data_IF_430880122144
#
_entry.id   IF_430880122144
#
_cell.length_a   1.000
_cell.length_b   1.000
_cell.length_c   1.000
_cell.angle_alpha   90.00
_cell.angle_beta   90.00
_cell.angle_gamma   90.00
#
_symmetry.space_group_name_H-M   'P 1'
#
loop_
_entity.id
_entity.type
_entity.pdbx_description
1 polymer ?
#
# COMPACT_ATOMS: atom_id res chain seq x y z
N UNK A 1 -42.97 -39.51 16.32
CA UNK A 1 -42.19 -38.75 15.76
C UNK A 1 -41.06 -38.95 16.18
N UNK A 2 -40.54 -40.32 15.93
CA UNK A 2 -39.05 -40.40 16.00
C UNK A 2 -38.00 -41.50 15.01
N UNK A 3 -38.64 -41.66 14.03
CA UNK A 3 -38.38 -42.64 12.94
C UNK A 3 -37.13 -41.84 12.07
N UNK A 4 -37.35 -40.77 11.88
CA UNK A 4 -36.55 -39.89 11.27
C UNK A 4 -35.19 -39.49 11.86
N UNK A 5 -34.76 -39.60 12.56
CA UNK A 5 -33.53 -39.69 13.20
C UNK A 5 -32.27 -41.02 13.10
N UNK A 6 -33.52 -42.27 13.35
CA UNK A 6 -32.35 -43.46 12.56
C UNK A 6 -32.16 -43.73 11.38
N UNK A 7 -33.04 -42.99 10.84
CA UNK A 7 -32.71 -42.76 9.15
C UNK A 7 -31.55 -41.71 8.57
N UNK A 8 -31.26 -41.03 9.58
CA UNK A 8 -29.73 -40.17 9.34
C UNK A 8 -28.92 -40.38 10.00
N UNK A 9 -29.10 -41.17 10.94
CA UNK A 9 -27.27 -41.82 11.54
C UNK A 9 -27.13 -42.76 10.62
N UNK A 10 -27.84 -43.82 10.02
CA UNK A 10 -27.51 -44.99 9.10
C UNK A 10 -26.58 -43.96 7.65
N UNK A 11 -27.34 -43.09 7.28
CA UNK A 11 -27.02 -42.34 6.14
C UNK A 11 -25.66 -41.75 6.01
N UNK A 12 -25.15 -41.46 7.27
CA UNK A 12 -23.90 -41.05 7.74
C UNK A 12 -22.93 -41.64 8.11
N UNK A 13 -23.25 -42.81 8.11
CA UNK A 13 -22.75 -44.28 8.70
C UNK A 13 -22.17 -44.76 7.20
N UNK A 14 -23.33 -44.93 6.32
CA UNK A 14 -22.37 -45.44 5.25
C UNK A 14 -21.80 -44.60 4.32
N UNK A 15 -21.55 -43.15 4.58
CA UNK A 15 -20.64 -42.65 3.65
C UNK A 15 -19.34 -42.30 3.91
N UNK A 16 -19.30 -42.23 5.36
CA UNK A 16 -17.75 -41.97 5.51
C UNK A 16 -16.97 -43.94 6.20
N UNK A 17 -16.36 -43.60 4.51
CA UNK A 17 -15.08 -44.80 4.43
C UNK A 17 -14.07 -44.47 5.13
N UNK A 18 -13.67 -44.35 6.36
CA UNK A 18 -12.63 -43.80 7.69
C UNK A 18 -12.23 -45.31 7.98
N UNK A 19 -11.10 -45.29 7.48
CA UNK A 19 -10.68 -46.78 7.78
C UNK A 19 -9.85 -46.20 9.42
N UNK A 20 -10.62 -46.68 11.08
CA UNK A 20 -10.43 -46.47 12.01
C UNK A 20 -11.45 -46.39 13.27
N UNK A 21 -12.68 -46.23 12.87
CA UNK A 21 -13.77 -46.81 13.41
C UNK A 21 -14.32 -48.08 13.81
N UNK A 22 -13.66 -48.56 13.86
CA UNK A 22 -13.82 -49.89 14.37
C UNK A 22 -13.71 -50.50 15.64
N UNK A 23 -12.88 -49.30 16.22
CA UNK A 23 -12.19 -49.53 17.75
C UNK A 23 -13.32 -49.18 18.77
N UNK A 24 -14.08 -48.24 18.43
CA UNK A 24 -15.26 -47.67 18.99
C UNK A 24 -16.33 -48.11 19.16
N UNK A 25 -17.05 -49.18 18.21
CA UNK A 25 -17.94 -50.07 18.67
C UNK A 25 -17.75 -51.30 19.20
N UNK A 26 -16.43 -51.77 19.20
CA UNK A 26 -15.64 -52.97 20.37
C UNK A 26 -15.85 -52.67 22.05
N UNK A 27 -15.27 -51.06 22.07
CA UNK A 27 -15.54 -50.37 23.60
C UNK A 27 -17.14 -50.60 24.22
N UNK A 28 -17.86 -50.37 23.11
CA UNK A 28 -19.56 -50.25 23.46
C UNK A 28 -20.07 -51.63 24.18
N UNK A 29 -19.36 -52.58 22.96
CA UNK A 29 -19.89 -53.85 23.28
C UNK A 29 -19.41 -55.13 24.33
N UNK A 30 -18.45 -54.40 25.31
CA UNK A 30 -17.53 -54.76 25.90
C UNK A 30 -18.02 -54.38 27.72
N UNK A 31 -19.34 -53.91 27.91
CA UNK A 31 -20.10 -52.92 28.93
C UNK A 31 -21.75 -53.48 28.95
N UNK A 32 -21.31 -55.15 28.90
CA UNK A 32 -22.11 -55.65 29.83
C UNK A 32 -21.71 -57.33 29.82
N UNK A 33 -21.43 -58.31 30.65
CA UNK A 33 -22.47 -58.71 31.25
C UNK A 33 -20.80 -59.78 32.33
N UNK A 34 -20.55 -59.14 33.41
CA UNK A 34 -19.82 -60.00 34.51
C UNK A 34 -20.11 -59.72 35.41
N UNK A 35 -21.64 -59.30 36.16
CA UNK A 35 -21.92 -58.43 37.42
C UNK A 35 -22.73 -59.53 37.78
N UNK A 36 -22.23 -60.09 38.62
CA UNK A 36 -22.68 -61.18 39.89
C UNK A 36 -21.39 -61.96 40.45
N UNK A 37 -21.43 -61.49 41.59
CA UNK A 37 -20.64 -61.78 42.72
C UNK A 37 -18.97 -62.12 43.00
N UNK A 38 -18.85 -60.69 42.90
CA UNK A 38 -17.70 -60.47 44.52
C UNK A 38 -17.23 -58.82 44.62
N UNK A 39 -17.35 -58.87 46.21
CA UNK A 39 -17.26 -57.44 46.61
C UNK A 39 -15.93 -56.93 46.86
N UNK A 40 -14.96 -57.20 46.11
CA UNK A 40 -13.50 -56.93 46.04
C UNK A 40 -13.47 -55.75 45.10
N UNK A 41 -14.67 -55.38 44.30
CA UNK A 41 -13.48 -54.19 42.83
C UNK A 41 -12.84 -52.82 43.99
N UNK A 42 -13.22 -52.49 45.24
CA UNK A 42 -12.77 -51.41 45.97
C UNK A 42 -11.19 -51.48 45.90
N UNK A 43 -10.62 -52.94 46.28
CA UNK A 43 -9.37 -53.13 47.38
C UNK A 43 -9.06 -53.72 46.11
N UNK A 44 -9.21 -54.38 44.95
CA UNK A 44 -8.58 -54.07 43.53
C UNK A 44 -7.96 -53.21 42.77
N UNK A 45 -8.76 -52.00 42.99
CA UNK A 45 -8.62 -51.04 42.29
C UNK A 45 -7.40 -49.91 42.85
N UNK A 46 -7.73 -50.01 44.64
CA UNK A 46 -6.12 -49.48 45.30
C UNK A 46 -5.37 -50.10 45.47
N UNK A 47 -5.36 -51.75 45.08
CA UNK A 47 -4.40 -52.12 44.59
C UNK A 47 -3.03 -51.51 43.21
N UNK A 48 -4.25 -51.59 42.23
CA UNK A 48 -3.70 -51.46 41.26
C UNK A 48 -3.45 -50.07 41.17
N UNK A 49 -3.81 -49.01 41.64
CA UNK A 49 -3.33 -47.90 41.95
C UNK A 49 -1.98 -47.47 42.65
N UNK A 50 -2.22 -48.64 43.71
CA UNK A 50 -1.71 -48.45 44.61
C UNK A 50 -0.17 -48.94 44.27
N UNK A 51 0.08 -49.60 43.30
CA UNK A 51 1.16 -50.27 42.94
C UNK A 51 1.93 -49.59 41.26
N UNK A 52 0.50 -48.56 40.81
CA UNK A 52 1.14 -47.88 39.52
C UNK A 52 1.61 -46.92 40.27
N UNK A 53 1.38 -45.69 41.12
CA UNK A 53 1.89 -44.91 42.07
C UNK A 53 2.93 -45.70 42.63
N UNK A 54 3.17 -46.82 43.13
CA UNK A 54 4.50 -47.41 43.43
C UNK A 54 5.60 -47.38 42.79
N UNK A 55 5.09 -47.45 41.39
CA UNK A 55 6.39 -47.92 40.07
C UNK A 55 5.99 -45.85 39.55
N UNK A 56 5.51 -45.32 39.71
CA UNK A 56 5.65 -43.83 39.25
C UNK A 56 6.24 -43.28 40.36
N UNK A 57 6.39 -43.50 41.73
CA UNK A 57 7.45 -42.98 42.38
C UNK A 57 9.09 -42.40 42.04
N UNK A 58 9.78 -43.30 41.58
CA UNK A 58 10.63 -43.23 41.11
C UNK A 58 11.27 -42.20 39.77
N UNK A 59 10.30 -42.56 39.07
CA UNK A 59 9.91 -41.22 37.69
C UNK A 59 10.17 -40.05 38.16
N UNK A 60 8.71 -39.67 39.24
CA UNK A 60 8.75 -38.28 39.91
C UNK A 60 9.80 -37.98 40.23
N UNK A 61 10.44 -38.13 41.17
CA UNK A 61 11.60 -37.97 41.41
C UNK A 61 12.71 -38.19 40.31
N UNK A 62 13.13 -38.48 39.09
CA UNK A 62 13.54 -38.45 38.43
C UNK A 62 13.52 -37.06 37.75
N UNK A 63 11.95 -37.08 37.70
CA UNK A 63 11.57 -35.31 36.76
C UNK A 63 11.93 -33.97 37.58
N UNK A 64 11.30 -34.54 39.15
CA UNK A 64 11.82 -33.05 39.94
C UNK A 64 13.19 -33.10 39.77
N UNK A 65 14.48 -33.94 40.07
CA UNK A 65 15.72 -33.57 39.65
C UNK A 65 16.18 -33.25 38.70
N UNK A 66 15.29 -32.85 37.47
CA UNK A 66 15.69 -32.49 35.91
C UNK A 66 15.50 -31.44 35.80
N UNK A 67 14.07 -31.17 36.49
CA UNK A 67 13.75 -29.85 36.57
C UNK A 67 14.33 -28.73 37.84
N UNK A 68 14.95 -28.92 38.86
CA UNK A 68 15.31 -28.26 39.64
C UNK A 68 17.10 -28.15 39.12
N UNK A 69 17.60 -29.02 38.20
CA UNK A 69 19.23 -28.97 37.24
C UNK A 69 19.08 -28.34 36.21
N UNK A 70 17.87 -28.69 35.53
CA UNK A 70 17.55 -27.53 34.47
C UNK A 70 17.48 -25.75 34.39
N UNK A 71 16.17 -25.80 35.81
CA UNK A 71 16.18 -24.31 35.91
C UNK A 71 17.65 -23.80 36.51
N UNK A 72 18.37 -24.20 36.99
CA UNK A 72 20.01 -23.58 37.55
C UNK A 72 20.72 -23.61 36.15
N UNK A 73 20.34 -24.48 35.10
CA UNK A 73 21.58 -24.52 33.42
C UNK A 73 20.80 -23.23 33.50
N UNK A 74 19.67 -22.55 32.92
CA UNK A 74 18.88 -21.96 32.39
C UNK A 74 19.26 -20.78 32.62
N UNK A 75 19.27 -20.19 34.26
CA UNK A 75 19.64 -18.85 34.91
C UNK A 75 21.11 -18.95 34.43
N UNK A 76 22.02 -19.98 34.41
CA UNK A 76 23.52 -19.36 34.51
C UNK A 76 23.64 -19.08 32.78
N UNK A 77 22.91 -20.32 32.01
CA UNK A 77 23.23 -19.65 30.61
C UNK A 77 22.84 -18.26 30.02
N UNK A 78 21.52 -17.93 30.80
CA UNK A 78 21.30 -16.35 30.60
C UNK A 78 21.30 -15.60 30.89
N UNK A 79 22.47 -15.65 32.28
CA UNK A 79 23.69 -14.67 33.00
C UNK A 79 24.71 -14.20 31.94
N UNK A 80 25.18 -15.57 31.36
CA UNK A 80 26.56 -15.98 30.56
C UNK A 80 26.43 -15.11 29.33
N UNK A 81 24.88 -15.28 28.55
CA UNK A 81 24.52 -14.52 27.63
C UNK A 81 24.48 -12.86 27.52
N UNK A 82 23.66 -12.73 28.65
CA UNK A 82 23.55 -11.53 29.09
C UNK A 82 24.58 -10.43 29.51
N UNK A 83 25.79 -11.38 30.12
CA UNK A 83 27.49 -10.72 30.11
C UNK A 83 28.18 -10.30 28.58
N UNK A 84 27.95 -11.66 27.88
CA UNK A 84 28.71 -11.83 26.35
C UNK A 84 27.53 -9.98 25.61
N UNK A 85 25.76 -10.47 25.82
CA UNK A 85 25.84 -8.73 25.06
C UNK A 85 25.87 -7.77 25.55
N UNK A 86 26.08 -7.39 26.92
CA UNK A 86 26.75 -6.11 27.89
C UNK A 86 28.22 -5.45 27.48
N UNK A 87 28.91 -7.04 26.61
CA UNK A 87 30.48 -6.91 25.99
C UNK A 87 30.60 -5.81 24.21
N UNK A 88 29.12 -5.81 24.17
CA UNK A 88 28.81 -5.77 22.68
C UNK A 88 28.06 -4.43 22.63
N UNK A 89 28.90 -3.05 22.75
CA UNK A 89 28.14 -1.33 22.65
C UNK A 89 27.19 -1.59 21.47
N UNK A 90 26.78 -2.61 21.04
CA UNK A 90 25.74 -2.03 19.69
C UNK A 90 24.03 -0.97 20.49
N UNK A 91 23.97 -1.59 21.55
CA UNK A 91 23.16 -0.54 21.96
C UNK A 91 23.54 1.16 22.16
N UNK A 92 24.31 1.46 22.54
CA UNK A 92 24.86 3.04 22.81
C UNK A 92 25.13 3.26 21.42
N UNK A 93 25.18 2.84 20.47
CA UNK A 93 25.41 3.15 18.57
C UNK A 93 23.91 3.42 18.00
N UNK A 94 23.37 2.14 18.61
CA UNK A 94 21.78 1.79 17.82
C UNK A 94 20.92 3.15 18.32
N UNK A 95 20.86 3.02 19.60
CA UNK A 95 19.69 4.20 19.82
C UNK A 95 20.06 5.65 19.34
N UNK A 96 21.55 5.93 18.96
CA UNK A 96 21.74 7.30 18.89
C UNK A 96 21.25 7.20 17.21
N UNK A 97 21.55 6.55 16.53
CA UNK A 97 21.11 6.60 15.01
C UNK A 97 19.36 6.75 14.89
N UNK A 98 19.08 5.94 15.61
CA UNK A 98 16.99 5.41 15.88
C UNK A 98 16.19 6.65 16.22
N UNK A 99 17.07 7.47 16.86
CA UNK A 99 16.33 8.61 18.12
C UNK A 99 16.74 9.88 17.73
N UNK A 100 17.53 10.12 16.36
CA UNK A 100 17.53 11.31 15.96
C UNK A 100 17.12 12.34 16.39
N UNK A 101 17.96 13.34 17.79
CA UNK A 101 17.37 14.41 18.49
C UNK A 101 16.25 14.53 19.26
N UNK A 102 15.59 13.04 19.68
CA UNK A 102 14.91 13.28 21.00
C UNK A 102 14.99 12.81 22.23
N UNK A 103 16.25 13.38 22.86
CA UNK A 103 16.79 12.76 24.08
C UNK A 103 16.47 12.58 25.13
N UNK A 104 15.10 11.99 25.24
CA UNK A 104 14.43 11.68 26.71
C UNK A 104 13.41 9.62 26.16
N UNK A 105 13.29 9.47 24.84
CA UNK A 105 13.01 7.80 25.05
C UNK A 105 14.18 7.13 24.95
N UNK A 106 13.69 6.62 26.61
CA UNK A 106 14.92 5.46 26.84
C UNK A 106 14.29 4.49 25.89
N UNK A 107 15.85 3.99 25.47
CA UNK A 107 15.51 2.84 24.16
C UNK A 107 14.89 1.66 25.03
N UNK A 108 14.19 0.84 24.60
CA UNK A 108 14.05 -0.69 25.12
C UNK A 108 15.28 -1.44 25.47
N UNK A 109 15.03 -2.26 26.47
CA UNK A 109 16.50 -2.28 27.11
C UNK A 109 16.81 -3.56 26.25
N UNK A 110 17.06 -3.94 24.97
CA UNK A 110 17.14 -5.37 24.20
C UNK A 110 17.95 -6.57 24.81
N UNK A 111 18.90 -6.14 25.52
CA UNK A 111 19.93 -7.14 26.91
C UNK A 111 18.37 -7.72 27.52
N UNK A 112 17.86 -7.10 27.77
CA UNK A 112 16.88 -7.74 29.17
C UNK A 112 16.19 -8.49 27.91
N UNK A 113 15.54 -8.24 27.39
CA UNK A 113 15.23 -8.95 26.26
C UNK A 113 15.52 -9.99 25.59
N UNK A 114 16.48 -10.77 24.99
CA UNK A 114 16.86 -11.66 24.46
C UNK A 114 17.72 -12.49 25.71
N UNK A 115 17.93 -11.88 26.89
CA UNK A 115 18.75 -12.55 27.54
C UNK A 115 17.20 -13.40 28.67
N UNK A 116 15.88 -13.08 28.95
CA UNK A 116 14.89 -13.16 29.45
C UNK A 116 14.37 -14.51 28.18
N UNK A 117 14.57 -14.05 26.76
CA UNK A 117 14.10 -14.77 25.92
C UNK A 117 15.02 -16.46 26.10
N UNK A 118 16.29 -16.41 25.91
CA UNK A 118 17.26 -17.91 26.35
C UNK A 118 16.75 -18.13 27.98
N UNK A 119 16.82 -17.70 28.94
CA UNK A 119 16.11 -18.33 30.03
C UNK A 119 14.59 -19.24 29.55
N UNK A 120 13.93 -18.43 29.06
CA UNK A 120 12.63 -19.33 28.72
C UNK A 120 13.09 -20.01 28.36
N UNK A 121 13.51 -19.95 26.63
CA UNK A 121 13.94 -21.16 25.93
C UNK A 121 14.55 -22.19 26.48
N UNK A 122 15.67 -21.62 27.52
CA UNK A 122 16.04 -23.47 28.09
C UNK A 122 15.41 -23.79 29.14
N UNK A 123 14.35 -22.90 30.03
CA UNK A 123 12.96 -23.53 31.01
C UNK A 123 12.41 -23.90 30.23
N UNK A 124 11.66 -23.88 29.05
CA UNK A 124 10.70 -24.80 28.45
C UNK A 124 11.61 -25.89 27.67
N UNK A 125 12.62 -26.15 27.50
CA UNK A 125 13.62 -27.18 26.98
C UNK A 125 13.42 -28.26 28.63
N UNK A 126 14.07 -27.64 29.72
CA UNK A 126 13.78 -28.15 31.19
C UNK A 126 12.50 -28.95 31.58
N UNK A 127 11.12 -28.13 30.78
CA UNK A 127 9.68 -28.46 31.10
C UNK A 127 9.38 -29.42 30.13
N UNK A 128 10.07 -29.77 28.90
CA UNK A 128 9.68 -30.46 27.92
C UNK A 128 10.55 -32.09 28.56
N UNK A 129 11.98 -31.55 29.24
CA UNK A 129 12.21 -33.06 29.79
C UNK A 129 11.90 -33.54 31.03
N UNK A 130 11.37 -32.44 31.98
CA UNK A 130 10.76 -33.08 33.08
C UNK A 130 8.97 -33.68 32.58
N UNK A 131 8.44 -33.16 31.31
CA UNK A 131 7.17 -33.49 31.36
C UNK A 131 7.27 -35.29 30.91
N UNK A 132 8.68 -35.60 30.06
CA UNK A 132 8.80 -36.50 29.21
C UNK A 132 9.54 -37.54 30.69
N UNK A 133 9.90 -37.12 31.39
CA UNK A 133 10.25 -38.29 32.76
C UNK A 133 9.14 -38.55 33.48
N UNK A 134 8.09 -37.59 33.31
CA UNK A 134 6.66 -38.02 33.82
C UNK A 134 6.11 -38.45 32.79
N UNK A 135 6.56 -39.67 31.57
CA UNK A 135 6.39 -40.20 30.74
C UNK A 135 4.78 -39.27 30.11
N UNK A 136 4.83 -38.24 30.39
CA UNK A 136 3.71 -37.52 29.56
C UNK A 136 3.76 -37.06 28.03
N UNK A 137 4.71 -38.18 27.30
CA UNK A 137 4.89 -37.89 25.78
C UNK A 137 3.95 -37.52 25.04
N UNK A 138 2.49 -37.84 24.64
CA UNK A 138 1.20 -37.14 23.96
C UNK A 138 1.10 -35.69 24.27
N UNK A 139 1.98 -34.86 25.38
CA UNK A 139 2.20 -33.46 25.80
C UNK A 139 3.56 -32.99 25.44
N UNK A 140 4.80 -33.88 25.99
CA UNK A 140 5.78 -33.57 25.37
C UNK A 140 6.22 -33.31 23.92
N UNK A 141 5.88 -34.57 22.67
CA UNK A 141 6.20 -34.31 21.40
C UNK A 141 5.49 -33.27 20.58
N UNK A 142 4.46 -32.81 20.79
CA UNK A 142 4.36 -31.38 19.73
C UNK A 142 4.96 -29.98 20.44
N UNK A 143 5.16 -29.80 21.69
CA UNK A 143 6.00 -29.16 22.56
C UNK A 143 7.83 -29.32 22.43
N UNK A 144 8.33 -30.84 21.89
CA UNK A 144 9.40 -30.60 21.17
C UNK A 144 9.50 -30.48 20.07
N UNK A 145 8.40 -30.91 18.94
CA UNK A 145 8.66 -30.38 17.65
C UNK A 145 9.10 -28.48 17.59
N UNK A 146 7.82 -27.96 18.14
CA UNK A 146 7.89 -26.70 18.73
C UNK A 146 9.06 -25.60 18.81
N UNK A 147 9.70 -26.84 19.57
CA UNK A 147 11.14 -26.51 20.16
C UNK A 147 12.28 -26.20 18.91
N UNK A 148 12.11 -27.65 18.67
CA UNK A 148 13.34 -28.03 17.36
C UNK A 148 12.64 -26.60 16.20
N UNK A 149 11.25 -26.44 16.22
CA UNK A 149 11.18 -25.26 14.97
C UNK A 149 12.01 -24.12 15.52
N UNK A 150 11.65 -23.49 16.68
CA UNK A 150 12.05 -22.60 16.85
C UNK A 150 13.37 -22.40 16.97
N UNK A 151 14.51 -23.15 17.55
CA UNK A 151 16.15 -23.39 17.02
C UNK A 151 15.94 -23.51 15.35
N UNK A 152 15.39 -24.43 14.78
CA UNK A 152 15.40 -24.59 13.53
C UNK A 152 15.49 -22.93 12.62
N UNK A 153 14.48 -21.87 13.48
CA UNK A 153 14.30 -20.37 13.33
C UNK A 153 15.93 -19.72 13.56
N UNK A 154 16.55 -19.90 14.03
CA UNK A 154 17.47 -19.13 14.69
C UNK A 154 18.82 -18.79 13.48
N UNK A 155 18.81 -19.81 13.13
CA UNK A 155 20.09 -19.66 12.07
C UNK A 155 19.72 -18.46 10.95
N UNK A 156 18.07 -18.85 10.55
CA UNK A 156 17.34 -17.91 9.80
C UNK A 156 16.96 -16.18 10.08
N UNK A 157 16.94 -16.27 11.67
CA UNK A 157 17.00 -14.99 12.31
C UNK A 157 18.17 -14.26 12.57
N UNK A 158 18.87 -14.99 12.38
CA UNK A 158 20.98 -14.50 12.34
C UNK A 158 20.80 -13.67 10.76
N UNK A 159 20.61 -15.05 10.12
CA UNK A 159 21.17 -14.54 8.82
C UNK A 159 19.73 -13.13 8.04
N UNK A 160 18.27 -13.17 8.49
CA UNK A 160 17.95 -11.73 8.62
C UNK A 160 18.58 -10.87 9.05
N UNK A 161 18.94 -10.44 10.14
CA UNK A 161 19.32 -9.61 11.12
C UNK A 161 20.23 -9.03 10.23
N UNK A 162 21.37 -9.90 9.74
CA UNK A 162 22.63 -9.12 9.02
C UNK A 162 22.10 -8.74 7.54
N UNK A 163 21.28 -9.59 7.11
CA UNK A 163 20.62 -8.55 5.36
C UNK A 163 20.13 -7.29 5.85
N UNK A 164 18.87 -7.56 7.14
CA UNK A 164 18.66 -5.91 7.78
C UNK A 164 19.23 -4.81 7.95
N UNK A 165 21.06 -5.05 8.41
CA UNK A 165 21.77 -4.72 8.91
C UNK A 165 22.62 -4.16 7.35
N UNK A 166 22.66 -4.98 6.40
CA UNK A 166 23.15 -4.16 5.06
C UNK A 166 22.28 -3.77 4.45
N UNK A 167 20.70 -4.00 4.20
CA UNK A 167 19.68 -3.35 3.61
C UNK A 167 19.63 -1.67 4.21
N UNK A 168 19.78 -1.44 5.41
CA UNK A 168 20.02 -0.28 6.21
C UNK A 168 20.96 1.00 5.90
N UNK A 169 22.63 -0.10 5.68
CA UNK A 169 23.48 0.69 5.84
C UNK A 169 23.56 0.98 3.56
N UNK A 170 23.06 -0.06 3.21
CA UNK A 170 22.69 0.69 1.26
C UNK A 170 21.74 1.52 1.09
N UNK A 171 20.59 1.50 2.07
CA UNK A 171 19.42 2.39 1.49
C UNK A 171 20.05 4.06 2.43
N UNK A 172 20.67 3.81 3.81
CA UNK A 172 21.50 5.34 3.65
C UNK A 172 22.56 5.87 2.92
N UNK A 173 23.19 4.65 2.30
CA UNK A 173 24.60 5.22 1.70
C UNK A 173 23.57 6.03 0.22
N UNK A 174 22.86 5.33 -0.32
CA UNK A 174 21.96 5.74 -1.46
C UNK A 174 21.40 7.08 -1.02
N UNK A 175 20.29 6.87 -0.24
CA UNK A 175 20.14 8.64 0.18
C UNK A 175 20.59 9.35 0.49
N UNK A 176 22.02 9.25 0.88
CA UNK A 176 23.17 10.18 0.75
C UNK A 176 23.57 10.47 -0.70
N UNK A 177 24.03 9.75 -1.57
CA UNK A 177 24.25 9.98 -2.77
C UNK A 177 23.16 10.73 -3.41
N UNK A 178 21.79 10.20 -3.31
CA UNK A 178 20.81 11.16 -4.04
C UNK A 178 20.84 12.31 -3.88
N UNK A 179 20.49 12.32 -2.37
CA UNK A 179 20.08 13.52 -1.63
C UNK A 179 21.23 14.52 -2.18
N UNK A 180 22.41 14.43 -1.86
CA UNK A 180 23.71 15.38 -2.35
C UNK A 180 23.93 15.74 -4.25
N UNK A 181 23.67 14.90 -4.70
CA UNK A 181 23.08 14.82 -5.69
C UNK A 181 22.19 15.68 -6.64
N UNK A 182 21.04 15.88 -5.52
CA UNK A 182 19.87 16.36 -6.33
C UNK A 182 20.05 18.01 -5.80
N UNK A 183 20.78 18.16 -4.46
CA UNK A 183 20.97 19.29 -4.03
C UNK A 183 22.25 20.25 -4.83
N UNK A 184 23.01 19.64 -5.37
CA UNK A 184 24.29 19.61 -6.75
C UNK A 184 23.54 20.60 -7.97
N UNK A 185 22.28 19.64 -8.03
CA UNK A 185 21.30 20.15 -9.30
C UNK A 185 20.58 20.84 -9.15
N UNK A 186 20.56 22.19 -8.17
CA UNK A 186 19.42 23.50 -8.01
C UNK A 186 17.85 22.82 -8.90
N UNK A 187 17.49 21.70 -8.39
CA UNK A 187 16.59 21.10 -9.42
C UNK A 187 15.09 21.93 -8.69
N UNK A 188 15.08 22.06 -7.27
CA UNK A 188 14.11 23.00 -6.52
C UNK A 188 13.89 24.81 -7.04
N UNK A 189 15.28 25.32 -7.32
CA UNK A 189 14.81 26.58 -8.10
C UNK A 189 14.52 26.75 -9.15
N UNK A 190 14.45 25.83 -10.70
CA UNK A 190 14.44 25.15 -12.03
C UNK A 190 12.99 25.30 -11.83
N UNK A 191 12.18 24.68 -10.70
CA UNK A 191 10.96 24.14 -10.67
C UNK A 191 9.80 25.39 -10.22
N UNK A 192 10.51 26.18 -9.20
CA UNK A 192 9.67 27.23 -8.33
C UNK A 192 9.73 28.49 -9.33
N UNK A 193 10.64 28.90 -10.00
CA UNK A 193 10.33 29.77 -11.40
C UNK A 193 9.28 29.64 -12.54
N UNK A 194 8.83 28.22 -12.58
CA UNK A 194 8.08 28.28 -13.53
C UNK A 194 6.35 28.21 -13.04
N UNK A 195 6.16 28.59 -11.56
CA UNK A 195 5.16 28.35 -10.61
C UNK A 195 4.22 29.89 -10.07
N UNK A 196 5.74 30.53 -10.02
CA UNK A 196 5.19 32.04 -9.96
C UNK A 196 4.81 32.71 -11.11
N UNK A 197 3.37 32.53 -11.77
CA UNK A 197 2.94 33.40 -12.59
C UNK A 197 2.97 34.42 -12.10
N UNK A 198 2.54 35.42 -13.05
CA UNK A 198 3.15 36.94 -12.35
C UNK A 198 1.96 37.08 -11.78
N UNK A 199 2.71 37.20 -10.01
CA UNK A 199 1.48 38.56 -9.24
C UNK A 199 0.67 39.24 -10.31
N UNK A 200 -0.71 39.06 -10.09
CA UNK A 200 -1.56 39.81 -10.87
C UNK A 200 -1.49 41.01 -10.06
N UNK A 201 -0.40 41.99 -10.62
CA UNK A 201 -0.33 43.27 -9.97
C UNK A 201 -1.63 43.76 -10.80
N UNK A 202 -2.98 43.66 -10.22
CA UNK A 202 -3.77 44.20 -9.66
C UNK A 202 -4.02 45.70 -10.15
N UNK A 203 -4.44 46.04 -11.33
CA UNK A 203 -4.38 47.72 -12.02
C UNK A 203 -4.48 48.39 -10.80
N UNK A 204 -3.11 49.17 -10.60
CA UNK A 204 -3.61 50.39 -9.44
C UNK A 204 -4.40 51.33 -10.77
N UNK A 205 -5.25 51.26 -10.29
CA UNK A 205 -6.55 52.17 -10.89
C UNK A 205 -5.67 53.79 -11.69
N UNK A 206 -5.49 53.40 -12.54
CA UNK A 206 -5.46 54.83 -13.22
C UNK A 206 -6.62 55.62 -12.98
N UNK A 207 -5.95 56.80 -11.96
CA UNK A 207 -6.49 57.77 -11.73
C UNK A 207 -6.89 58.70 -12.65
N UNK A 208 -7.96 58.84 -13.74
CA UNK A 208 -7.96 59.93 -14.88
C UNK A 208 -7.82 60.85 -13.70
N UNK A 209 -7.16 61.74 -14.27
CA UNK A 209 -7.48 63.30 -13.60
C UNK A 209 -8.35 64.01 -14.67
N UNK A 210 -9.42 64.02 -14.84
CA UNK A 210 -9.87 65.22 -14.79
C UNK A 210 -9.31 66.65 -15.18
N UNK A 211 -8.98 67.56 -16.55
CA UNK A 211 -8.85 68.42 -16.84
C UNK A 211 -9.34 69.82 -16.50
N UNK A 212 -10.61 69.80 -15.86
CA UNK A 212 -11.59 70.47 -16.00
C UNK A 212 -12.65 71.13 -14.67
N UNK A 213 -11.49 71.41 -13.74
CA UNK A 213 -12.24 71.70 -12.74
C UNK A 213 -11.72 72.78 -11.85
N UNK A 214 -12.04 74.08 -12.23
CA UNK A 214 -11.82 75.32 -12.18
C UNK A 214 -12.62 75.59 -10.58
N UNK A 215 -11.63 75.04 -9.48
CA UNK A 215 -11.87 75.89 -8.24
C UNK A 215 -11.69 75.43 -7.18
N UNK A 216 -10.70 74.98 -6.54
CA UNK A 216 -10.80 75.66 -4.72
C UNK A 216 -9.59 75.79 -4.56
N UNK A 217 -9.39 76.70 -3.92
CA UNK A 217 -8.26 77.40 -2.99
C UNK A 217 -8.43 76.77 -1.76
N UNK A 218 -7.52 76.31 -1.18
CA UNK A 218 -7.67 76.23 0.46
C UNK A 218 -6.13 75.70 0.57
N UNK A 219 -5.30 77.08 1.19
CA UNK A 219 -4.08 76.63 2.44
C UNK A 219 -4.24 76.03 3.31
N UNK A 220 -3.49 75.39 3.88
CA UNK A 220 -3.67 74.34 4.79
C UNK A 220 -2.24 74.41 5.10
N UNK A 221 -0.99 75.35 6.30
CA UNK A 221 -0.49 75.39 7.05
C UNK A 221 0.42 73.99 7.76
N UNK A 222 0.66 73.85 6.99
CA UNK A 222 2.29 72.24 8.10
C UNK A 222 3.05 73.19 8.86
N UNK A 223 2.46 73.52 10.04
CA UNK A 223 3.30 73.71 11.39
C UNK A 223 3.88 72.04 11.48
N UNK A 224 5.27 72.52 11.83
CA UNK A 224 6.07 71.12 12.51
C UNK A 224 5.14 70.79 13.94
N UNK A 225 4.85 69.46 14.16
CA UNK A 225 4.87 68.93 15.39
C UNK A 225 5.56 68.01 15.56
N UNK A 226 6.21 67.22 16.26
CA UNK A 226 6.76 66.07 16.77
C UNK A 226 6.02 65.03 16.62
N UNK A 227 5.59 64.38 15.89
CA UNK A 227 5.07 63.39 15.59
C UNK A 227 5.67 61.67 16.24
N UNK A 228 6.34 61.69 17.02
CA UNK A 228 6.48 59.99 17.56
C UNK A 228 6.98 58.98 16.93
N UNK A 229 8.30 58.36 16.68
CA UNK A 229 9.02 57.15 16.13
C UNK A 229 7.70 55.89 16.65
N UNK A 230 6.57 55.98 15.46
CA UNK A 230 6.25 54.90 15.26
C UNK A 230 7.07 54.20 14.44
N UNK A 231 8.07 53.28 15.24
CA UNK A 231 8.54 52.03 13.75
C UNK A 231 7.37 51.14 13.00
N UNK A 232 7.96 51.56 11.65
CA UNK A 232 7.02 50.84 10.57
C UNK A 232 7.78 49.70 11.20
N UNK A 233 7.19 48.47 11.80
CA UNK A 233 8.26 47.48 11.52
C UNK A 233 7.19 46.93 10.32
N UNK A 234 7.96 46.62 9.22
CA UNK A 234 7.52 46.00 8.04
C UNK A 234 6.52 44.43 8.41
N UNK A 235 5.17 44.16 8.10
CA UNK A 235 4.92 43.10 8.75
C UNK A 235 5.89 41.65 8.50
N UNK A 236 6.44 41.16 9.69
CA UNK A 236 7.31 40.28 9.90
C UNK A 236 6.31 38.65 8.97
N UNK A 237 5.68 38.51 8.42
CA UNK A 237 5.45 37.54 7.11
C UNK A 237 6.98 36.38 7.28
N UNK A 238 7.50 36.22 8.26
CA UNK A 238 8.45 34.87 7.94
C UNK A 238 6.57 33.82 8.87
N UNK A 239 5.76 33.57 7.57
CA UNK A 239 4.82 32.48 8.36
C UNK A 239 6.36 30.90 7.88
N UNK A 240 6.10 30.75 8.94
CA UNK A 240 7.43 29.10 8.38
C UNK A 240 6.70 28.21 7.46
N UNK A 241 6.46 28.81 6.09
CA UNK A 241 6.60 27.74 4.77
C UNK A 241 7.44 26.50 4.99
N UNK A 242 7.11 25.65 5.63
CA UNK A 242 6.89 24.33 5.24
C UNK A 242 7.40 24.14 4.06
N UNK A 243 8.79 24.12 3.57
CA UNK A 243 9.64 24.21 2.29
C UNK A 243 9.94 22.62 2.54
N UNK A 244 8.72 21.92 2.04
CA UNK A 244 8.66 20.59 1.89
C UNK A 244 9.80 20.32 0.64
N UNK A 245 11.23 20.28 1.11
CA UNK A 245 12.23 19.75 0.20
C UNK A 245 11.79 18.32 -0.33
N UNK A 246 11.39 18.52 -2.05
CA UNK A 246 11.26 17.74 -2.28
C UNK A 246 12.55 16.78 -2.50
N UNK A 247 13.87 17.11 -2.58
CA UNK A 247 14.77 16.31 -2.18
C UNK A 247 14.99 15.65 -1.03
N UNK A 248 14.23 15.91 0.14
CA UNK A 248 14.16 15.36 1.64
C UNK A 248 12.88 13.84 1.04
N UNK A 249 12.08 14.63 0.33
CA UNK A 249 10.66 13.54 0.05
C UNK A 249 11.19 12.35 -0.54
N UNK A 250 12.41 12.77 -2.11
CA UNK A 250 12.79 11.83 -2.73
C UNK A 250 13.87 11.10 -1.98
N UNK A 251 14.21 11.54 -0.90
CA UNK A 251 15.81 11.39 -0.36
C UNK A 251 15.03 9.81 0.35
N UNK A 252 14.17 10.40 1.49
CA UNK A 252 13.34 9.12 1.98
C UNK A 252 12.71 8.20 1.47
N UNK A 253 11.81 8.67 0.29
CA UNK A 253 10.85 7.26 -0.62
C UNK A 253 11.97 6.37 -1.06
N UNK A 254 12.87 7.03 -1.43
CA UNK A 254 14.26 6.16 -2.06
C UNK A 254 15.05 5.36 -0.99
N UNK A 255 14.91 5.68 0.13
CA UNK A 255 15.44 4.82 1.25
C UNK A 255 14.31 3.59 1.71
N UNK A 256 12.98 4.12 1.73
CA UNK A 256 11.89 3.08 2.34
C UNK A 256 11.29 2.11 0.89
N UNK A 257 11.93 2.66 -0.19
CA UNK A 257 12.02 1.69 -1.71
C UNK A 257 13.35 0.42 -1.34
N UNK A 258 14.44 1.11 -1.06
CA UNK A 258 15.56 0.01 -1.09
C UNK A 258 15.56 -0.52 0.00
N UNK A 259 15.00 -0.06 1.26
CA UNK A 259 14.40 -1.37 2.32
C UNK A 259 13.37 -2.38 2.08
N UNK A 260 12.71 -1.91 1.15
CA UNK A 260 11.57 -3.11 0.86
C UNK A 260 11.79 -3.27 -0.45
N UNK A 261 12.98 -3.36 -1.41
CA UNK A 261 13.65 -4.24 -2.09
C UNK A 261 14.73 -5.31 -1.88
N UNK A 262 15.02 -4.96 -0.47
CA UNK A 262 15.49 -5.98 0.53
C UNK A 262 14.45 -6.96 1.30
N UNK A 263 13.38 -6.49 1.47
CA UNK A 263 12.18 -7.01 2.54
C UNK A 263 12.33 -8.80 1.80
N UNK A 264 12.14 -8.66 0.47
CA UNK A 264 11.91 -10.01 0.12
C UNK A 264 13.11 -11.17 0.75
N UNK A 265 14.06 -10.57 0.52
CA UNK A 265 15.54 -11.33 0.39
C UNK A 265 15.34 -11.52 2.47
N UNK A 266 14.93 -10.62 3.11
CA UNK A 266 14.93 -10.79 4.48
C UNK A 266 13.89 -11.65 5.16
N UNK A 267 13.14 -11.72 4.30
CA UNK A 267 11.86 -12.50 4.40
C UNK A 267 11.84 -13.94 4.06
N UNK A 268 12.50 -14.21 2.69
CA UNK A 268 13.09 -15.09 2.58
C UNK A 268 14.44 -16.17 3.56
N UNK A 269 15.37 -15.25 3.98
CA UNK A 269 16.12 -15.94 4.93
C UNK A 269 15.65 -16.17 6.35
N UNK A 270 14.23 -15.26 6.76
CA UNK A 270 13.66 -16.09 7.69
C UNK A 270 12.56 -16.63 7.69
N UNK A 271 12.65 -17.69 6.74
CA UNK A 271 12.43 -18.95 6.44
C UNK A 271 10.48 -18.96 6.51
N UNK A 272 10.14 -17.76 6.00
CA UNK A 272 8.54 -17.29 6.05
C UNK A 272 8.06 -17.65 5.26
N UNK A 273 8.77 -18.39 3.77
CA UNK A 273 7.78 -18.64 2.30
C UNK A 273 6.65 -19.39 2.14
N UNK A 274 5.97 -19.63 3.36
CA UNK A 274 4.64 -20.35 3.28
C UNK A 274 3.41 -19.25 3.87
N UNK A 275 3.99 -18.65 4.82
CA UNK A 275 3.18 -17.32 5.19
C UNK A 275 2.97 -16.14 4.34
N UNK A 276 4.00 -15.91 4.44
CA UNK A 276 4.90 -14.24 3.39
C UNK A 276 4.06 -14.81 1.63
N UNK A 277 3.95 -15.75 1.01
CA UNK A 277 3.81 -15.95 -0.23
C UNK A 277 3.25 -14.59 -1.32
N UNK A 278 1.78 -14.34 -0.86
CA UNK A 278 1.36 -12.80 -0.86
C UNK A 278 2.00 -11.93 -0.47
N UNK A 279 2.71 -11.57 0.15
CA UNK A 279 3.37 -10.25 0.15
C UNK A 279 4.97 -10.39 -0.77
N UNK A 280 5.24 -11.83 -1.03
CA UNK A 280 6.39 -12.14 -1.91
C UNK A 280 5.80 -11.55 -3.52
N UNK A 281 4.58 -12.23 -3.90
CA UNK A 281 3.91 -12.01 -5.11
C UNK A 281 3.68 -10.61 -5.53
N UNK A 282 3.05 -9.70 -4.39
CA UNK A 282 2.53 -8.36 -4.39
C UNK A 282 4.26 -7.60 -4.81
N UNK A 283 5.16 -8.06 -3.94
CA UNK A 283 6.51 -7.20 -3.64
C UNK A 283 7.09 -7.45 -5.60
N UNK A 284 7.07 -8.74 -5.92
CA UNK A 284 7.47 -9.23 -7.32
C UNK A 284 6.99 -8.49 -8.19
N UNK A 285 5.26 -8.10 -8.29
CA UNK A 285 5.20 -7.52 -9.07
C UNK A 285 4.97 -6.08 -9.67
N UNK A 286 4.89 -5.39 -7.88
CA UNK A 286 5.49 -3.98 -7.67
C UNK A 286 6.65 -3.49 -8.22
N UNK A 287 7.69 -4.74 -8.20
CA UNK A 287 9.39 -4.84 -8.86
C UNK A 287 9.01 -4.92 -10.43
N UNK A 288 8.20 -5.92 -10.66
CA UNK A 288 7.98 -6.01 -12.15
C UNK A 288 7.62 -4.99 -12.86
N UNK A 289 6.77 -4.44 -12.13
CA UNK A 289 5.81 -2.67 -12.55
C UNK A 289 7.02 -1.78 -13.08
N UNK A 290 7.94 -2.13 -12.50
CA UNK A 290 9.45 -1.18 -12.74
C UNK A 290 9.59 -0.52 -14.06
N UNK A 291 10.04 -1.62 -15.00
CA UNK A 291 10.41 -1.38 -15.96
C UNK A 291 9.24 -0.81 -16.94
N UNK A 292 8.04 -1.55 -16.95
CA UNK A 292 6.79 -1.26 -17.36
C UNK A 292 6.86 0.48 -17.36
N UNK A 293 6.38 0.70 -16.34
CA UNK A 293 6.82 2.28 -15.56
C UNK A 293 7.09 3.18 -16.61
N UNK A 294 8.68 2.51 -16.78
CA UNK A 294 9.44 3.31 -17.61
C UNK A 294 8.79 3.58 -18.82
N UNK A 295 8.73 2.31 -19.37
CA UNK A 295 7.77 2.37 -20.93
C UNK A 295 6.71 3.25 -21.02
N UNK A 296 5.77 2.31 -20.10
CA UNK A 296 4.51 3.23 -20.10
C UNK A 296 4.49 5.46 -20.39
N UNK A 297 5.53 5.53 -19.21
CA UNK A 297 5.64 6.89 -19.05
C UNK A 297 6.47 7.56 -20.81
N UNK A 298 7.00 6.69 -21.34
CA UNK A 298 7.94 7.24 -22.27
C UNK A 298 6.51 7.19 -23.27
N UNK A 299 5.89 6.02 -23.71
CA UNK A 299 4.72 6.29 -24.71
C UNK A 299 3.85 6.80 -24.09
N UNK A 300 3.15 7.46 -23.13
CA UNK A 300 2.45 8.44 -22.92
C UNK A 300 3.32 9.61 -23.28
N UNK A 301 4.08 10.07 -22.70
CA UNK A 301 4.92 11.28 -23.08
C UNK A 301 4.65 11.81 -24.22
N UNK A 302 5.40 10.53 -25.26
CA UNK A 302 5.56 11.07 -26.42
C UNK A 302 4.15 10.94 -27.47
N UNK A 303 2.84 10.10 -27.26
CA UNK A 303 1.68 10.40 -27.50
C UNK A 303 1.49 11.41 -27.34
N UNK A 304 1.18 12.01 -26.38
CA UNK A 304 0.64 13.18 -25.67
C UNK A 304 1.21 14.37 -26.37
N UNK A 305 2.78 14.45 -26.67
CA UNK A 305 3.09 15.68 -27.56
C UNK A 305 3.11 15.36 -29.04
N UNK A 306 2.31 13.96 -29.62
CA UNK A 306 2.00 13.83 -30.70
C UNK A 306 0.52 14.16 -31.16
N UNK A 307 -0.64 13.78 -30.11
CA UNK A 307 -1.52 14.48 -29.67
C UNK A 307 -1.94 16.02 -29.90
N UNK A 308 -0.89 16.54 -29.15
CA UNK A 308 -0.83 18.26 -28.92
C UNK A 308 -0.28 19.11 -30.16
N UNK A 309 0.28 18.14 -30.86
CA UNK A 309 1.16 19.04 -32.10
C UNK A 309 -0.28 18.87 -33.15
N UNK A 310 -0.50 17.44 -33.29
CA UNK A 310 -1.58 17.42 -34.74
C UNK A 310 -3.15 18.05 -34.15
N UNK A 311 -3.51 18.38 -32.78
CA UNK A 311 -4.27 19.23 -32.67
C UNK A 311 -4.24 20.74 -32.40
N UNK A 312 -3.09 21.25 -33.04
CA UNK A 312 -2.55 22.61 -33.40
C UNK A 312 -2.71 22.47 -34.53
N UNK A 313 -2.59 21.84 -35.21
CA UNK A 313 -2.23 21.98 -36.89
C UNK A 313 -3.55 21.83 -37.30
N UNK A 314 -4.14 21.43 -36.89
CA UNK A 314 -6.33 20.53 -37.49
C UNK A 314 -6.57 22.17 -36.88
N UNK A 315 -6.67 22.59 -35.67
CA UNK A 315 -7.29 23.62 -35.53
C UNK A 315 -6.91 25.26 -35.87
N UNK A 316 -5.43 25.34 -36.39
CA UNK A 316 -4.90 26.33 -37.40
C UNK A 316 -5.62 26.29 -38.85
N UNK A 317 -5.67 24.82 -39.05
CA UNK A 317 -5.92 24.62 -40.58
C UNK A 317 -7.39 25.28 -40.89
N UNK A 318 -8.06 24.55 -40.05
CA UNK A 318 -9.78 24.52 -40.06
C UNK A 318 -10.08 26.25 -39.62
N UNK A 319 -9.53 26.87 -38.69
CA UNK A 319 -9.39 28.56 -38.75
C UNK A 319 -9.38 29.30 -40.02
N UNK A 320 -7.95 28.65 -40.99
CA UNK A 320 -7.70 29.20 -41.86
C UNK A 320 -8.99 28.58 -43.05
N UNK A 321 -9.15 28.10 -43.29
CA UNK A 321 -10.19 27.64 -44.05
C UNK A 321 -11.71 28.15 -44.27
N UNK A 322 -11.70 28.74 -43.26
CA UNK A 322 -13.14 29.48 -42.88
C UNK A 322 -14.12 28.83 -42.19
N UNK A 323 -13.74 27.82 -41.99
CA UNK A 323 -14.41 26.48 -41.49
C UNK A 323 -15.99 27.41 -39.84
N UNK A 324 -15.46 28.17 -39.37
CA UNK A 324 -15.77 29.03 -38.39
C UNK A 324 -16.80 29.82 -38.56
N UNK A 325 -17.05 29.97 -39.94
CA UNK A 325 -18.17 30.93 -40.60
C UNK A 325 -19.22 30.17 -40.61
N UNK A 326 -19.34 28.47 -41.10
CA UNK A 326 -20.36 27.90 -41.60
C UNK A 326 -21.65 27.79 -39.90
N UNK A 327 -20.96 27.99 -39.12
CA UNK A 327 -21.79 28.03 -37.88
C UNK A 327 -23.29 29.26 -37.98
N UNK A 328 -22.68 29.88 -37.78
CA UNK A 328 -23.61 31.26 -37.58
C UNK A 328 -24.48 31.20 -38.76
N UNK A 329 -24.43 30.42 -40.29
CA UNK A 329 -25.31 30.38 -41.34
C UNK A 329 -26.54 29.35 -41.06
N UNK A 330 -25.84 28.60 -40.36
CA UNK A 330 -27.09 27.08 -40.23
C UNK A 330 -27.94 27.77 -38.54
N UNK A 331 -27.76 29.29 -37.92
CA UNK A 331 -28.59 29.64 -37.09
C UNK A 331 -28.10 29.48 -36.14
N UNK A 332 -26.99 28.56 -36.18
CA UNK A 332 -26.07 28.58 -34.61
C UNK A 332 -25.60 29.83 -34.18
N UNK A 333 -26.31 30.55 -34.14
CA UNK A 333 -25.79 31.87 -33.25
C UNK A 333 -24.63 31.47 -32.18
N UNK A 334 -23.35 31.90 -32.35
CA UNK A 334 -22.25 31.20 -30.99
C UNK A 334 -22.94 32.07 -29.92
N UNK A 335 -23.72 31.02 -28.76
CA UNK A 335 -23.46 31.69 -27.47
C UNK A 335 -22.46 32.10 -26.65
N UNK A 336 -22.67 33.40 -25.84
CA UNK A 336 -21.77 34.48 -25.18
C UNK A 336 -20.23 33.22 -24.81
N UNK A 337 -19.63 32.84 -25.45
CA UNK A 337 -18.81 32.46 -24.71
C UNK A 337 -18.08 30.61 -25.79
N UNK A 338 -18.97 30.38 -27.00
CA UNK A 338 -19.05 29.48 -27.30
C UNK A 338 -17.91 29.22 -28.27
N UNK A 339 -17.16 27.89 -28.06
CA UNK A 339 -15.85 27.47 -28.22
C UNK A 339 -16.29 27.39 -29.86
N UNK A 340 -15.19 27.74 -30.81
CA UNK A 340 -15.25 27.99 -32.23
C UNK A 340 -15.32 26.09 -32.92
N UNK A 341 -16.11 26.57 -33.67
CA UNK A 341 -16.04 25.11 -34.25
C UNK A 341 -15.31 24.39 -34.31
N UNK A 342 -14.09 25.15 -35.20
CA UNK A 342 -12.52 24.62 -35.68
C UNK A 342 -12.05 23.93 -34.22
N UNK A 343 -11.84 24.69 -32.88
CA UNK A 343 -11.46 24.21 -31.59
C UNK A 343 -12.19 22.97 -31.20
N UNK A 344 -13.25 23.11 -31.30
CA UNK A 344 -14.30 21.52 -31.13
C UNK A 344 -13.71 20.45 -31.96
N UNK A 345 -13.29 20.59 -32.96
CA UNK A 345 -13.35 19.36 -34.05
C UNK A 345 -11.14 19.34 -33.32
N UNK A 346 -10.96 20.15 -33.53
CA UNK A 346 -9.26 20.01 -32.69
C UNK A 346 -8.99 18.92 -31.82
N UNK A 347 -10.18 19.22 -30.59
CA UNK A 347 -10.57 18.64 -29.33
C UNK A 347 -10.68 17.27 -29.60
N UNK A 348 -12.19 17.07 -30.32
CA UNK A 348 -12.33 15.66 -30.82
C UNK A 348 -10.72 15.06 -31.75
N UNK A 349 -9.99 15.90 -31.98
CA UNK A 349 -8.89 15.26 -32.94
C UNK A 349 -7.88 14.73 -31.95
N UNK A 350 -7.74 15.52 -30.70
CA UNK A 350 -6.61 15.65 -29.85
C UNK A 350 -7.10 14.21 -29.30
N UNK A 351 -8.52 14.10 -28.40
CA UNK A 351 -8.97 12.89 -28.07
C UNK A 351 -9.08 12.08 -28.79
N UNK A 352 -9.00 11.54 -29.70
CA UNK A 352 -8.71 10.37 -30.84
C UNK A 352 -7.79 10.08 -30.81
N UNK A 353 -6.39 10.85 -30.81
CA UNK A 353 -5.39 10.09 -30.56
C UNK A 353 -4.83 9.98 -29.23
N UNK A 354 -5.43 10.88 -28.57
CA UNK A 354 -5.16 10.66 -27.04
C UNK A 354 -5.44 9.33 -26.47
N UNK A 355 -6.64 8.79 -26.54
CA UNK A 355 -7.36 7.57 -26.01
C UNK A 355 -6.38 6.31 -26.31
N UNK A 356 -6.15 6.43 -27.57
CA UNK A 356 -5.31 5.42 -28.18
C UNK A 356 -3.83 4.83 -27.15
N UNK A 357 -3.12 6.03 -27.36
CA UNK A 357 -1.95 6.37 -26.83
C UNK A 357 -1.91 6.20 -25.21
N UNK A 358 -2.96 6.70 -24.66
CA UNK A 358 -2.98 6.19 -23.20
C UNK A 358 -3.75 4.76 -22.87
N UNK A 359 -4.28 4.26 -24.03
CA UNK A 359 -4.43 2.69 -23.60
C UNK A 359 -2.88 1.60 -23.92
N UNK A 360 -1.87 2.33 -24.96
CA UNK A 360 -0.46 1.78 -25.47
C UNK A 360 0.22 1.81 -23.89
N UNK A 361 0.44 3.21 -23.45
CA UNK A 361 0.93 3.21 -22.38
C UNK A 361 0.21 2.31 -20.98
N UNK A 362 -1.14 2.55 -20.70
CA UNK A 362 -1.82 1.36 -19.64
C UNK A 362 -1.72 0.24 -20.12
N UNK A 363 -1.43 -0.09 -21.22
CA UNK A 363 -1.05 -1.66 -21.50
C UNK A 363 0.54 -1.95 -21.77
N UNK A 364 1.48 -1.23 -21.59
CA UNK A 364 2.71 -1.09 -21.30
C UNK A 364 3.05 -0.97 -19.78
N UNK A 365 2.17 -0.49 -18.79
CA UNK A 365 2.22 -0.78 -17.66
C UNK A 365 2.21 -2.21 -17.03
N UNK A 366 0.88 -3.45 -17.51
CA UNK A 366 0.97 -4.42 -17.69
C UNK A 366 0.22 -4.49 -16.27
N UNK A 367 -0.92 -3.46 -16.12
CA UNK A 367 -1.84 -3.61 -15.10
C UNK A 367 -3.38 -4.43 -15.97
N UNK A 368 -3.30 -5.58 -16.22
CA UNK A 368 -4.15 -6.25 -16.90
C UNK A 368 -5.47 -5.84 -16.28
N UNK A 369 -5.63 -6.03 -14.86
CA UNK A 369 -6.95 -6.06 -14.47
C UNK A 369 -8.13 -4.64 -14.24
N UNK A 370 -6.86 -3.48 -14.72
CA UNK A 370 -7.33 -1.80 -14.83
C UNK A 370 -7.48 -1.72 -16.62
N UNK A 371 -6.62 -2.35 -17.45
CA UNK A 371 -6.47 -1.65 -18.52
C UNK A 371 -7.45 -2.70 -19.64
N UNK A 372 -8.15 -3.86 -19.44
CA UNK A 372 -8.94 -4.71 -19.77
C UNK A 372 -10.59 -4.22 -19.43
N UNK A 373 -11.03 -3.64 -18.44
CA UNK A 373 -12.39 -3.00 -18.75
C UNK A 373 -12.53 -1.47 -19.61
N UNK A 374 -11.28 -0.74 -18.91
CA UNK A 374 -10.81 0.31 -20.14
C UNK A 374 -10.99 0.39 -21.19
N UNK A 375 -10.33 -0.48 -21.98
CA UNK A 375 -10.11 -1.29 -23.14
C UNK A 375 -12.04 -1.15 -24.03
N UNK A 376 -12.36 -2.49 -23.02
CA UNK A 376 -13.45 -2.35 -23.23
C UNK A 376 -14.59 -1.75 -23.42
N UNK A 377 -14.58 -0.38 -22.62
CA UNK A 377 -15.31 0.73 -22.96
C UNK A 377 -14.70 1.38 -24.28
N UNK A 378 -13.47 2.06 -24.02
CA UNK A 378 -13.15 2.31 -25.89
C UNK A 378 -13.85 1.70 -26.66
N UNK A 379 -13.68 0.67 -26.85
CA UNK A 379 -14.19 -0.10 -28.14
C UNK A 379 -15.69 0.23 -28.15
N UNK A 380 -16.78 0.25 -27.43
CA UNK A 380 -17.90 0.16 -27.08
C UNK A 380 -18.35 1.67 -27.74
N UNK A 381 -17.02 2.70 -26.82
CA UNK A 381 -17.06 4.38 -27.32
C UNK A 381 -16.76 4.31 -29.31
N UNK A 382 -15.79 3.71 -29.55
CA UNK A 382 -15.46 3.42 -30.96
C UNK A 382 -16.26 3.02 -31.92
N UNK A 383 -16.89 1.95 -31.45
CA UNK A 383 -18.14 1.78 -32.24
C UNK A 383 -19.31 2.14 -32.32
N UNK A 384 -19.47 2.99 -31.28
CA UNK A 384 -20.38 4.34 -31.39
C UNK A 384 -20.36 5.43 -32.63
N UNK A 385 -19.32 5.72 -32.65
CA UNK A 385 -18.65 7.14 -33.76
C UNK A 385 -19.10 6.19 -35.03
N UNK A 386 -19.04 5.09 -35.20
CA UNK A 386 -19.80 4.91 -36.87
C UNK A 386 -21.35 5.36 -37.12
N UNK A 387 -22.10 4.75 -36.24
CA UNK A 387 -23.37 4.86 -36.07
C UNK A 387 -23.77 6.27 -35.73
N UNK A 388 -22.67 6.65 -34.76
CA UNK A 388 -23.77 8.93 -34.89
C UNK A 388 -23.36 9.06 -35.94
N UNK A 389 -22.04 8.65 -36.89
CA UNK A 389 -21.93 9.47 -38.29
C UNK A 389 -23.03 9.38 -39.40
N UNK A 390 -23.77 7.97 -39.26
CA UNK A 390 -24.73 7.41 -39.92
C UNK A 390 -25.90 8.46 -39.66
N UNK A 391 -26.43 7.93 -38.49
CA UNK A 391 -27.32 8.89 -37.46
C UNK A 391 -27.45 10.69 -38.01
N UNK A 392 -26.03 11.38 -37.99
CA UNK A 392 -25.80 12.43 -38.23
C UNK A 392 -26.15 12.46 -39.89
N UNK A 393 -25.23 11.64 -40.54
CA UNK A 393 -25.82 11.63 -42.28
C UNK A 393 -27.37 11.63 -42.43
N UNK A 394 -28.14 10.81 -41.96
CA UNK A 394 -29.81 10.39 -42.01
C UNK A 394 -30.12 11.80 -41.81
N UNK A 395 -29.60 12.12 -40.24
CA UNK A 395 -30.45 13.63 -40.72
C UNK A 395 -30.43 14.93 -41.22
N UNK A 396 -29.17 14.75 -41.82
CA UNK A 396 -28.54 15.91 -42.91
C UNK A 396 -29.67 15.82 -43.43
N UNK A 397 -29.94 14.69 -44.53
CA UNK A 397 -30.35 14.04 -45.88
C UNK A 397 -31.75 14.62 -45.30
N UNK A 398 -32.41 13.97 -44.16
CA UNK A 398 -34.14 13.72 -43.67
C UNK A 398 -34.51 15.94 -43.33
N UNK A 399 -33.45 16.07 -42.78
CA UNK A 399 -33.66 18.39 -42.86
C UNK A 399 -33.50 18.94 -44.46
N UNK A 400 -32.56 18.21 -45.33
CA UNK A 400 -32.80 18.91 -46.98
C UNK A 400 -34.49 18.42 -47.20
N UNK A 401 -34.40 17.12 -47.05
CA UNK A 401 -36.09 16.75 -47.89
C UNK A 401 -36.75 17.64 -47.10
N UNK A 402 -37.15 17.87 -45.79
CA UNK A 402 -37.94 18.51 -44.99
C UNK A 402 -37.95 20.01 -45.23
N UNK A 403 -36.90 20.11 -45.85
CA UNK A 403 -37.08 21.83 -46.51
C UNK A 403 -37.52 22.01 -47.64
N UNK A 404 -37.19 20.81 -48.50
CA UNK A 404 -37.76 20.86 -50.08
C UNK A 404 -39.45 20.56 -50.19
N UNK A 405 -39.69 19.74 -49.07
CA UNK A 405 -41.20 19.47 -48.95
C UNK A 405 -42.18 21.00 -48.21
N UNK A 406 -41.26 21.50 -47.69
CA UNK A 406 -41.92 22.84 -46.87
C UNK A 406 -42.05 23.77 -47.65
N UNK A 407 -40.99 24.14 -48.93
CA UNK A 407 -41.14 24.98 -49.89
C UNK A 407 -42.33 24.51 -50.93
N UNK A 408 -42.42 23.02 -51.43
CA UNK A 408 -42.90 22.62 -52.47
C UNK A 408 -44.34 22.91 -51.92
N UNK A 409 -44.65 22.80 -50.52
CA UNK A 409 -45.98 22.71 -49.55
C UNK A 409 -46.78 24.19 -49.34
N UNK A 410 -45.77 25.30 -49.53
CA UNK A 410 -45.98 26.86 -49.17
C UNK A 410 -46.60 27.45 -50.60
N UNK A 411 -45.75 26.53 -51.74
CA UNK A 411 -45.75 27.38 -53.08
C UNK A 411 -46.69 26.97 -53.54
N UNK A 412 -47.58 25.71 -53.45
CA UNK A 412 -48.89 25.11 -53.23
C UNK A 412 -50.12 25.79 -52.83
N UNK A 413 -49.68 26.40 -51.82
CA UNK A 413 -50.84 26.97 -51.01
C UNK A 413 -51.19 28.22 -50.93
N UNK A 414 -50.09 28.96 -51.77
CA UNK A 414 -49.85 30.40 -52.05
C UNK A 414 -50.21 31.05 -53.15
N UNK A 415 -49.68 29.63 -54.26
CA UNK A 415 -50.10 30.01 -56.03
C UNK A 415 -51.46 29.51 -55.78
#
# INVERSE_FOLDING_TARGET
MNETWQGMAQALVASTSVPGMHSIYTFLAQVDSTATDQPTGGRDVLRTVGSDLGASLPDLLRAIVILVVGWLIALIAAAVVRGILKQTDLDNRLARSIVGGRADAEAPPIEKWISSAVFWLIFIFTIVAFLQALQLTAVSEPLNNFLNQIIGYLPSIAGAAILLGVAWLLATLVKLVVTRALQAFNIDERLGQQVEGPSTTAGSADVVRDPTDPGYSTTANYTAGPSTTGAVTPPSSSAPGNQFSLSETIGNTLYWFIFLLFLPLILNTLGLQGTLAPVQELLNEILGILPNLFAAILIAAAGWLIAQVVRRIVTNFLAATGTDRIGPRFGLSPARGSQSLSWIIGTIVYVLILIPTAITALNALQIDAIADPAISMLDQILSALPQIFTAGLILVIAYVIGQFLSDLVTNILTG
#
